data_IF_034038100550
#
_entry.id   IF_034038100550
#
_cell.length_a   1.000
_cell.length_b   1.000
_cell.length_c   1.000
_cell.angle_alpha   90.00
_cell.angle_beta   90.00
_cell.angle_gamma   90.00
#
_symmetry.space_group_name_H-M   'P 1'
#
loop_
_entity.id
_entity.type
_entity.pdbx_description
1 polymer ?
#
# COMPACT_ATOMS: atom_id res chain seq x y z
N UNK A 1 -6.72 5.57 20.03
CA UNK A 1 -6.17 5.50 19.12
C UNK A 1 -5.98 6.20 17.67
N UNK A 2 -5.31 7.09 17.08
CA UNK A 2 -5.27 7.86 16.06
C UNK A 2 -5.09 6.21 15.12
N UNK A 3 -6.12 7.07 13.92
CA UNK A 3 -6.14 6.00 12.97
C UNK A 3 -5.72 6.63 11.69
N UNK A 4 -5.34 5.81 10.81
CA UNK A 4 -4.44 6.39 9.95
C UNK A 4 -5.21 6.81 8.41
N UNK A 5 -6.53 6.25 8.59
CA UNK A 5 -7.56 6.01 7.65
C UNK A 5 -8.55 6.92 8.08
N UNK A 6 -8.57 8.36 7.90
CA UNK A 6 -9.20 9.60 8.18
C UNK A 6 -9.93 10.19 6.81
N UNK A 7 -10.30 9.57 5.91
CA UNK A 7 -11.74 9.43 5.18
C UNK A 7 -11.88 8.85 4.29
N UNK A 8 -12.59 8.10 3.57
CA UNK A 8 -13.09 7.53 2.42
C UNK A 8 -13.91 8.40 1.31
N UNK A 9 -12.56 8.45 0.46
CA UNK A 9 -13.67 8.89 -1.33
C UNK A 9 -14.58 8.13 -2.15
N UNK A 10 -15.44 8.49 -2.09
CA UNK A 10 -16.16 7.23 -3.65
C UNK A 10 -16.38 8.46 -4.73
N UNK A 11 -15.90 7.24 -5.73
CA UNK A 11 -15.96 8.06 -7.01
C UNK A 11 -17.05 7.01 -7.89
N UNK A 12 -17.75 7.37 -8.60
CA UNK A 12 -18.87 6.14 -9.75
C UNK A 12 -18.10 6.62 -10.75
N UNK A 13 -17.64 5.63 -12.13
CA UNK A 13 -17.34 5.41 -12.86
C UNK A 13 -18.16 4.70 -13.72
N UNK A 14 -18.76 5.21 -14.73
CA UNK A 14 -19.57 4.41 -15.80
C UNK A 14 -18.69 3.95 -16.88
N UNK A 15 -18.65 2.28 -16.50
CA UNK A 15 -17.51 1.89 -17.68
C UNK A 15 -18.07 1.90 -19.39
N UNK A 16 -17.17 2.13 -20.10
CA UNK A 16 -17.84 2.25 -21.79
C UNK A 16 -18.45 0.62 -22.17
N UNK A 17 -19.47 1.28 -22.87
CA UNK A 17 -20.05 0.07 -22.94
C UNK A 17 -19.77 -0.27 -24.60
N UNK A 18 -19.56 -1.70 -25.19
CA UNK A 18 -19.48 -2.05 -26.41
C UNK A 18 -17.85 -2.50 -26.56
N UNK A 19 -16.55 -2.11 -25.50
CA UNK A 19 -15.61 -2.77 -25.91
C UNK A 19 -15.06 -3.84 -25.19
N UNK A 20 -14.07 -4.26 -25.26
CA UNK A 20 -13.48 -5.51 -24.64
C UNK A 20 -12.76 -5.31 -23.10
N UNK A 21 -12.78 -6.10 -22.22
CA UNK A 21 -12.34 -6.04 -21.02
C UNK A 21 -11.14 -5.28 -20.56
N UNK A 22 -9.97 -5.76 -21.64
CA UNK A 22 -8.87 -4.69 -22.07
C UNK A 22 -9.04 -3.18 -21.92
N UNK A 23 -9.81 -2.49 -23.25
CA UNK A 23 -10.11 -1.39 -23.24
C UNK A 23 -11.48 -1.04 -21.80
N UNK A 24 -11.84 -1.61 -21.67
CA UNK A 24 -12.59 -0.86 -20.63
C UNK A 24 -11.60 -1.15 -19.10
N UNK A 25 -10.57 -1.37 -18.57
CA UNK A 25 -9.30 -1.71 -18.16
C UNK A 25 -8.33 0.03 -18.43
N UNK A 26 -8.60 -0.39 -19.43
CA UNK A 26 -7.74 1.36 -19.64
C UNK A 26 -8.77 2.58 -19.24
N UNK A 27 -10.24 2.14 -19.29
CA UNK A 27 -10.91 3.66 -20.00
C UNK A 27 -10.98 3.68 -18.29
N UNK A 28 -11.02 3.01 -17.46
CA UNK A 28 -10.61 2.90 -15.61
C UNK A 28 -9.58 3.43 -15.34
N UNK A 29 -9.06 3.28 -15.66
CA UNK A 29 -7.03 3.79 -15.67
C UNK A 29 -7.47 5.93 -15.84
N UNK A 30 -7.52 5.89 -17.12
CA UNK A 30 -7.83 6.99 -17.53
C UNK A 30 -9.11 7.83 -16.86
N UNK A 31 -9.81 7.42 -16.07
CA UNK A 31 -11.11 8.24 -15.14
C UNK A 31 -10.58 8.15 -13.90
N UNK A 32 -9.70 7.26 -13.46
CA UNK A 32 -8.66 6.86 -11.77
C UNK A 32 -7.59 8.43 -12.40
N UNK A 33 -6.80 9.03 -13.49
CA UNK A 33 -5.94 9.94 -13.64
C UNK A 33 -7.12 10.93 -13.81
N UNK A 34 -7.86 11.59 -14.35
CA UNK A 34 -8.77 12.35 -14.37
C UNK A 34 -9.16 13.00 -13.22
N UNK A 35 -9.32 11.66 -12.06
CA UNK A 35 -9.72 12.16 -10.74
C UNK A 35 -8.86 12.95 -10.06
N UNK A 36 -7.41 11.91 -9.84
CA UNK A 36 -5.78 12.58 -9.94
C UNK A 36 -5.99 14.23 -10.13
N UNK A 37 -5.88 14.55 -11.02
CA UNK A 37 -5.80 15.57 -11.63
C UNK A 37 -7.02 16.78 -10.66
N UNK A 38 -8.39 16.24 -10.22
CA UNK A 38 -9.18 17.25 -9.44
C UNK A 38 -8.85 16.87 -7.87
N UNK A 39 -8.45 15.94 -7.42
CA UNK A 39 -8.18 15.80 -6.51
C UNK A 39 -7.39 13.89 -6.15
N UNK A 40 -5.92 14.28 -5.84
CA UNK A 40 -5.07 13.30 -5.35
C UNK A 40 -4.85 13.48 -4.02
N UNK A 41 -5.10 13.95 -3.26
CA UNK A 41 -5.28 13.62 -1.74
C UNK A 41 -5.74 12.48 -1.26
N UNK A 42 -5.28 11.15 -1.74
CA UNK A 42 -5.54 9.81 -0.93
C UNK A 42 -4.02 8.63 -1.55
N UNK A 43 -4.28 7.93 -0.87
CA UNK A 43 -3.15 6.77 -0.80
C UNK A 43 -3.72 5.39 -1.09
N UNK A 44 -5.01 4.94 -0.67
CA UNK A 44 -4.89 3.63 -1.09
C UNK A 44 -6.05 3.32 -2.19
N UNK A 45 -6.27 2.64 -3.07
CA UNK A 45 -7.47 2.38 -3.89
C UNK A 45 -8.00 1.08 -3.71
N UNK A 46 -9.19 0.70 -3.98
CA UNK A 46 -10.12 -0.02 -4.30
C UNK A 46 -10.93 -0.14 -5.05
N UNK A 47 -11.98 -1.28 -5.88
CA UNK A 47 -12.55 -0.66 -6.76
C UNK A 47 -13.34 -1.81 -7.11
N UNK A 48 -14.97 -1.91 -7.42
CA UNK A 48 -15.69 -3.04 -7.58
C UNK A 48 -15.62 -3.97 -8.73
N UNK A 49 -14.38 -3.73 -9.74
CA UNK A 49 -14.22 -4.02 -11.00
C UNK A 49 -13.19 -5.71 -10.31
N UNK A 50 -13.13 -6.64 -10.55
CA UNK A 50 -12.79 -7.96 -9.86
C UNK A 50 -12.03 -8.79 -11.11
N UNK A 51 -12.51 -8.53 -12.25
CA UNK A 51 -11.61 -8.83 -13.68
C UNK A 51 -10.56 -8.82 -14.12
N UNK A 52 -9.78 -10.39 -14.54
CA UNK A 52 -8.34 -10.25 -14.11
C UNK A 52 -7.47 -9.31 -14.99
N UNK A 53 -8.12 -8.56 -16.22
CA UNK A 53 -7.39 -7.38 -16.82
C UNK A 53 -7.45 -6.08 -16.10
N UNK A 54 -8.37 -6.09 -15.32
CA UNK A 54 -8.83 -4.76 -14.29
C UNK A 54 -7.81 -4.79 -13.18
N UNK A 55 -7.75 -5.93 -13.01
CA UNK A 55 -6.45 -6.32 -11.54
C UNK A 55 -5.29 -6.11 -12.40
N UNK A 56 -5.11 -6.50 -13.40
CA UNK A 56 -3.55 -6.28 -13.84
C UNK A 56 -3.21 -4.89 -14.15
N UNK A 57 -4.00 -3.80 -14.92
CA UNK A 57 -3.98 -3.09 -15.18
C UNK A 57 -3.61 -1.85 -13.95
N UNK A 58 -4.66 -2.14 -13.07
CA UNK A 58 -4.75 -1.31 -11.81
C UNK A 58 -3.39 -1.99 -10.76
N UNK A 59 -2.90 -2.85 -10.88
CA UNK A 59 -1.63 -3.23 -10.30
C UNK A 59 -0.16 -2.62 -11.08
N UNK A 60 -0.15 -2.79 -12.30
CA UNK A 60 0.53 -1.79 -13.26
C UNK A 60 0.78 -0.37 -13.04
N UNK A 61 -0.57 0.14 -13.03
CA UNK A 61 -1.32 1.62 -13.08
C UNK A 61 -0.52 1.81 -11.71
N UNK A 62 -0.86 0.85 -10.38
CA UNK A 62 -0.05 1.47 -8.91
C UNK A 62 1.12 1.42 -9.09
N UNK A 63 1.99 0.49 -9.61
CA UNK A 63 3.69 0.72 -9.86
C UNK A 63 3.78 2.23 -10.63
N UNK A 64 3.30 2.33 -11.53
CA UNK A 64 3.54 3.30 -12.53
C UNK A 64 3.66 4.30 -11.78
N UNK A 65 2.83 4.63 -10.18
CA UNK A 65 2.83 5.99 -9.34
C UNK A 65 3.97 5.84 -8.87
N UNK A 66 4.97 5.04 -8.69
CA UNK A 66 6.35 5.52 -7.94
C UNK A 66 7.14 6.20 -9.04
N UNK A 67 7.73 7.30 -7.69
CA UNK A 67 8.16 8.61 -8.60
C UNK A 67 9.80 8.04 -9.09
N UNK A 68 10.64 8.35 -9.57
CA UNK A 68 11.63 8.21 -10.72
C UNK A 68 12.87 8.84 -9.78
N UNK A 69 14.16 8.28 -9.46
CA UNK A 69 14.93 9.44 -9.12
C UNK A 69 14.98 10.68 -9.74
N UNK A 70 15.05 10.75 -10.55
CA UNK A 70 14.65 12.53 -11.49
C UNK A 70 13.96 12.76 -11.08
N UNK A 71 12.43 12.88 -10.70
CA UNK A 71 11.34 13.29 -10.48
C UNK A 71 11.37 13.46 -9.24
N UNK A 72 12.03 12.72 -8.33
CA UNK A 72 12.57 13.47 -6.90
C UNK A 72 13.44 14.30 -6.86
N UNK A 73 14.56 14.00 -7.95
CA UNK A 73 15.54 15.06 -7.72
C UNK A 73 14.95 16.69 -8.32
N UNK A 74 13.76 16.30 -9.24
CA UNK A 74 13.25 17.35 -9.33
C UNK A 74 12.30 18.52 -8.37
N UNK A 75 12.34 17.83 -7.56
CA UNK A 75 11.38 18.18 -6.71
C UNK A 75 9.61 17.79 -6.85
N UNK A 76 9.50 17.22 -7.38
CA UNK A 76 7.82 16.43 -7.70
C UNK A 76 7.40 16.21 -6.46
N UNK A 77 5.86 16.04 -6.34
CA UNK A 77 4.91 15.44 -5.53
C UNK A 77 5.07 14.43 -5.03
N UNK A 78 4.52 14.24 -4.16
CA UNK A 78 4.78 12.21 -4.17
C UNK A 78 3.57 11.75 -4.48
N UNK A 79 3.44 11.21 -5.40
CA UNK A 79 1.72 10.87 -6.03
C UNK A 79 1.74 9.23 -6.09
N UNK A 80 2.75 8.94 -5.18
CA UNK A 80 2.32 7.16 -4.73
C UNK A 80 1.11 6.76 -4.38
N UNK A 81 0.65 5.81 -4.71
CA UNK A 81 -0.60 5.13 -4.37
C UNK A 81 -0.20 3.52 -4.26
N UNK A 82 -1.17 3.21 -3.41
CA UNK A 82 -1.03 1.57 -3.32
C UNK A 82 -2.91 0.78 -3.68
N UNK A 83 -3.08 -0.01 -4.41
CA UNK A 83 -3.76 -1.01 -4.52
C UNK A 83 -4.07 -1.80 -3.81
N UNK A 84 -5.52 -2.41 -3.18
CA UNK A 84 -5.67 -3.60 -3.06
C UNK A 84 -6.94 -4.00 -3.69
N UNK A 85 -7.21 -5.16 -3.96
CA UNK A 85 -7.90 -5.83 -4.90
C UNK A 85 -8.04 -7.60 -4.52
N UNK A 86 -9.38 -8.04 -5.32
CA UNK A 86 -9.77 -9.31 -4.72
C UNK A 86 -9.68 -9.97 -6.32
N UNK A 87 -9.53 -11.48 -6.25
CA UNK A 87 -9.15 -12.32 -7.74
C UNK A 87 -9.82 -13.87 -6.68
N UNK A 88 -10.63 -14.29 -7.71
CA UNK A 88 -11.05 -15.89 -8.19
C UNK A 88 -10.07 -16.24 -9.24
N UNK A 89 -9.05 -15.78 -9.56
CA UNK A 89 -7.88 -16.81 -10.56
C UNK A 89 -6.96 -17.26 -9.69
N UNK A 90 -6.76 -18.37 -9.49
CA UNK A 90 -5.45 -19.10 -8.81
C UNK A 90 -4.66 -18.90 -9.81
N UNK A 91 -4.40 -18.63 -10.97
CA UNK A 91 -3.43 -18.54 -11.93
C UNK A 91 -3.00 -16.85 -11.96
N UNK A 92 -3.96 -15.83 -11.30
CA UNK A 92 -3.37 -14.93 -11.53
C UNK A 92 -1.60 -14.52 -11.27
N UNK A 93 -0.89 -13.95 -11.91
CA UNK A 93 0.55 -14.27 -11.72
C UNK A 93 0.39 -12.40 -11.94
N UNK A 94 0.57 -12.01 -10.50
CA UNK A 94 1.25 -10.08 -11.09
C UNK A 94 2.26 -10.21 -10.13
N UNK A 95 3.29 -9.35 -9.84
CA UNK A 95 4.72 -9.32 -9.59
C UNK A 95 4.72 -7.44 -9.31
N UNK A 96 4.10 -7.14 -8.39
CA UNK A 96 4.41 -5.74 -8.01
C UNK A 96 4.30 -5.59 -6.71
N UNK A 97 5.20 -4.46 -6.13
CA UNK A 97 4.83 -4.22 -4.47
C UNK A 97 3.75 -3.05 -3.68
N UNK A 98 3.45 -2.72 -5.31
CA UNK A 98 2.43 -1.36 -4.75
C UNK A 98 1.36 -1.96 -4.93
N UNK A 99 0.94 -3.32 -5.54
CA UNK A 99 -0.75 -3.73 -4.92
C UNK A 99 -0.21 -5.08 -4.04
N UNK A 100 -1.70 -5.40 -3.38
CA UNK A 100 -1.75 -6.30 -2.39
C UNK A 100 -3.14 -7.09 -3.24
N UNK A 101 -3.53 -8.21 -3.01
CA UNK A 101 -4.43 -9.19 -3.44
C UNK A 101 -4.69 -10.20 -2.65
N UNK A 102 -6.25 -10.27 -2.51
CA UNK A 102 -6.58 -11.74 -1.84
C UNK A 102 -7.57 -12.39 -2.64
N UNK A 103 -7.75 -13.51 -2.27
CA UNK A 103 -8.24 -14.57 -3.36
C UNK A 103 -9.50 -14.72 -2.23
N UNK A 104 -10.55 -14.84 -3.13
CA UNK A 104 -12.39 -15.42 -2.58
C UNK A 104 -12.48 -16.48 -4.12
N UNK A 105 -13.84 -17.25 -3.62
CA UNK A 105 -14.59 -17.82 -4.84
C UNK A 105 -15.17 -17.08 -5.84
N UNK A 106 -15.73 -17.34 -6.60
CA UNK A 106 -15.97 -17.45 -7.80
C UNK A 106 -17.68 -16.16 -7.35
N UNK A 107 -18.09 -16.86 -6.59
CA UNK A 107 -19.56 -16.95 -5.85
C UNK A 107 -19.52 -15.98 -4.69
N UNK A 108 -18.15 -15.68 -4.32
CA UNK A 108 -18.42 -14.53 -3.31
C UNK A 108 -17.86 -12.98 -3.12
N UNK A 109 -17.37 -12.86 -4.65
CA UNK A 109 -16.52 -12.14 -5.08
C UNK A 109 -17.33 -10.42 -4.93
N UNK A 110 -18.75 -10.57 -4.71
CA UNK A 110 -19.91 -9.55 -4.02
C UNK A 110 -19.87 -9.11 -2.30
N UNK A 111 -18.54 -10.30 -1.81
CA UNK A 111 -18.34 -9.49 -0.54
C UNK A 111 -17.68 -9.18 -0.12
N UNK A 112 -16.64 -8.36 -1.16
CA UNK A 112 -15.68 -7.52 -1.34
C UNK A 112 -14.37 -7.51 -0.40
N UNK A 113 -14.40 -8.77 -0.53
CA UNK A 113 -12.85 -9.23 -0.09
C UNK A 113 -11.86 -8.34 0.24
N UNK A 114 -11.39 -7.33 -0.34
CA UNK A 114 -9.94 -6.61 -0.40
C UNK A 114 -10.70 -5.57 0.60
N UNK A 115 -11.88 -4.93 -0.03
CA UNK A 115 -12.29 -3.39 1.04
C UNK A 115 -12.30 -4.37 2.69
N UNK A 116 -13.13 -5.68 2.73
CA UNK A 116 -13.21 -6.23 4.03
C UNK A 116 -11.77 -6.00 4.98
N UNK A 117 -10.76 -6.75 4.00
CA UNK A 117 -9.25 -6.70 4.82
C UNK A 117 -8.28 -5.41 4.79
N UNK A 118 -8.94 -4.49 4.11
CA UNK A 118 -8.69 -3.26 3.99
C UNK A 118 -9.11 -2.10 5.22
N UNK A 119 -9.91 -2.52 5.09
CA UNK A 119 -10.86 -1.81 7.09
C UNK A 119 -10.70 -2.60 8.09
N UNK A 120 -9.91 -3.60 7.92
CA UNK A 120 -10.00 -4.40 9.24
C UNK A 120 -8.66 -3.92 9.70
N UNK A 121 -7.27 -3.68 8.62
CA UNK A 121 -6.30 -3.45 8.92
C UNK A 121 -5.64 -1.53 8.79
N UNK A 122 -6.04 -1.53 7.60
CA UNK A 122 -5.85 0.22 6.94
C UNK A 122 -5.98 1.09 7.91
N UNK A 123 -6.66 0.65 9.09
CA UNK A 123 -7.12 2.17 10.15
C UNK A 123 -5.80 2.16 10.97
N UNK A 124 -4.92 0.89 11.36
CA UNK A 124 -3.86 1.22 12.16
C UNK A 124 -2.37 2.05 11.15
N UNK A 125 -1.33 2.54 12.21
CA UNK A 125 -0.31 2.89 11.45
C UNK A 125 0.31 1.81 11.32
N UNK A 126 1.07 2.01 9.92
CA UNK A 126 2.31 1.42 9.80
C UNK A 126 3.23 0.53 10.84
N UNK A 127 3.48 -0.83 10.48
CA UNK A 127 4.33 -1.67 11.75
C UNK A 127 3.60 -1.47 13.00
N UNK A 128 2.93 -0.59 13.41
CA UNK A 128 1.40 -1.26 14.57
C UNK A 128 0.76 -2.73 14.38
N UNK A 129 0.61 -2.72 13.53
CA UNK A 129 -0.39 -4.48 13.24
C UNK A 129 0.40 -5.40 11.90
N UNK A 130 0.78 -6.71 12.03
CA UNK A 130 0.75 -7.09 10.74
C UNK A 130 -0.47 -7.11 10.07
N UNK A 131 -0.35 -7.37 8.23
CA UNK A 131 -1.76 -7.44 7.84
C UNK A 131 -1.68 -8.95 7.71
N UNK A 132 -0.61 -10.42 7.93
CA UNK A 132 -0.97 -11.75 8.73
C UNK A 132 -2.04 -12.03 9.91
N UNK A 133 -2.61 -13.05 10.18
CA UNK A 133 -3.32 -13.19 11.20
C UNK A 133 -3.99 -12.09 11.63
N UNK A 134 -4.93 -11.52 10.29
CA UNK A 134 -6.36 -11.00 10.43
C UNK A 134 -7.63 -11.60 10.38
N UNK A 135 -8.51 -11.04 10.82
CA UNK A 135 -9.89 -11.48 10.59
C UNK A 135 -11.30 -10.39 9.88
N UNK A 136 -10.82 -10.38 8.74
CA UNK A 136 -11.80 -9.37 8.28
C UNK A 136 -13.07 -9.84 8.47
N UNK A 137 -14.36 -9.20 8.86
CA UNK A 137 -15.52 -9.32 8.93
C UNK A 137 -16.70 -9.29 7.49
N UNK A 138 -17.52 -10.05 7.39
CA UNK A 138 -18.39 -10.89 6.17
C UNK A 138 -17.89 -11.06 5.31
N UNK A 139 -17.17 -11.48 5.26
CA UNK A 139 -16.55 -12.33 3.72
C UNK A 139 -16.47 -14.18 4.27
N UNK A 140 -16.48 -15.02 3.17
CA UNK A 140 -16.55 -16.33 3.45
C UNK A 140 -15.43 -16.97 3.14
N UNK A 141 -15.09 -18.38 3.55
CA UNK A 141 -13.60 -18.01 3.65
C UNK A 141 -13.68 -19.63 1.94
N UNK A 142 -12.76 -19.17 1.60
CA UNK A 142 -12.91 -19.77 0.06
C UNK A 142 -12.50 -21.39 -0.11
N UNK A 143 -13.17 -22.09 -0.61
CA UNK A 143 -13.42 -23.32 -0.46
C UNK A 143 -11.99 -24.29 -1.30
N UNK A 144 -10.83 -24.01 -1.11
CA UNK A 144 -9.32 -24.46 -1.66
C UNK A 144 -8.70 -25.41 -1.31
N UNK A 145 -8.03 -26.10 -2.03
CA UNK A 145 -7.61 -27.53 -1.62
C UNK A 145 -5.94 -27.43 -0.87
N UNK A 146 -5.30 -28.25 -0.91
CA UNK A 146 -3.92 -27.42 -0.38
C UNK A 146 -3.37 -27.49 -1.41
N UNK A 147 -3.34 -28.38 -2.94
CA UNK A 147 -2.46 -27.52 -4.35
C UNK A 147 -2.82 -26.20 -4.47
N UNK A 148 -4.21 -25.57 -4.43
CA UNK A 148 -4.68 -24.76 -4.62
C UNK A 148 -3.79 -23.31 -3.84
N UNK A 149 -3.83 -23.87 -2.32
CA UNK A 149 -2.86 -23.19 -1.62
C UNK A 149 -1.41 -22.91 -1.43
N UNK A 150 -0.82 -23.84 -1.67
CA UNK A 150 0.51 -23.80 -2.36
C UNK A 150 0.70 -22.85 -3.52
N UNK A 151 -0.34 -22.66 -4.56
CA UNK A 151 -0.21 -22.05 -5.72
C UNK A 151 -0.60 -20.56 -5.36
N UNK A 152 -1.22 -20.51 -4.68
CA UNK A 152 -1.92 -18.95 -4.04
C UNK A 152 -0.72 -18.44 -3.51
N UNK A 153 0.34 -19.30 -2.38
CA UNK A 153 1.76 -18.90 -1.86
C UNK A 153 2.50 -18.42 -2.39
N UNK A 154 2.65 -19.13 -3.64
CA UNK A 154 3.52 -18.78 -4.35
C UNK A 154 3.75 -17.59 -5.55
N UNK A 155 2.13 -17.51 -5.80
CA UNK A 155 1.47 -16.27 -6.73
C UNK A 155 1.68 -14.88 -5.71
N UNK A 156 2.27 -14.90 -4.06
CA UNK A 156 1.99 -14.20 -3.15
C UNK A 156 0.10 -13.28 -3.48
N UNK A 157 -0.41 -13.92 -3.42
CA UNK A 157 -1.73 -14.18 -3.30
C UNK A 157 -2.06 -13.91 -1.00
N UNK A 158 -2.97 -13.33 -0.91
CA UNK A 158 -3.96 -13.59 0.17
C UNK A 158 -4.62 -14.34 0.15
N UNK A 159 -5.28 -15.03 1.03
CA UNK A 159 -6.61 -15.75 1.65
C UNK A 159 -6.96 -15.73 2.74
N UNK A 160 -8.19 -15.99 2.87
CA UNK A 160 -8.57 -16.56 4.47
C UNK A 160 -7.98 -17.79 4.35
N UNK A 161 -7.81 -18.74 5.58
CA UNK A 161 -7.78 -19.72 5.91
C UNK A 161 -7.87 -20.17 7.36
N UNK A 162 -8.48 -21.58 7.45
CA UNK A 162 -8.25 -22.13 9.29
C UNK A 162 -7.38 -23.22 9.64
N UNK A 163 -6.42 -22.27 10.64
CA UNK A 163 -5.62 -23.16 11.19
C UNK A 163 -6.07 -23.71 12.84
N UNK A 164 -5.94 -24.52 13.74
CA UNK A 164 -6.58 -24.88 14.74
C UNK A 164 -7.79 -24.21 15.00
N UNK A 165 -8.92 -24.04 14.33
CA UNK A 165 -10.00 -23.90 14.25
C UNK A 165 -10.29 -22.20 14.36
N UNK A 166 -9.00 -21.32 13.96
CA UNK A 166 -9.37 -20.10 14.05
C UNK A 166 -9.25 -19.72 12.47
N UNK A 167 -10.48 -19.14 11.46
CA UNK A 167 -9.92 -18.26 10.55
C UNK A 167 -9.19 -17.28 10.71
N UNK A 168 -8.38 -16.92 9.73
CA UNK A 168 -7.62 -15.63 9.44
C UNK A 168 -6.76 -15.38 8.42
N UNK A 169 -6.73 -14.01 7.66
CA UNK A 169 -5.83 -13.86 6.18
C UNK A 169 -4.48 -14.61 6.17
N UNK A 170 -3.84 -15.22 5.51
CA UNK A 170 -2.46 -15.87 5.32
C UNK A 170 -1.86 -15.03 4.81
N UNK A 171 -0.61 -14.89 4.97
CA UNK A 171 0.75 -14.14 4.27
C UNK A 171 0.91 -12.96 4.86
N UNK A 172 0.06 -11.85 4.31
CA UNK A 172 0.21 -10.20 4.39
C UNK A 172 1.17 -9.75 3.54
N UNK A 173 1.10 -10.07 2.24
CA UNK A 173 2.21 -9.74 1.17
C UNK A 173 1.19 -8.68 0.69
N UNK A 174 2.45 -8.05 -0.27
CA UNK A 174 2.49 -7.60 -1.48
C UNK A 174 2.26 -8.54 -2.71
N UNK A 175 2.09 -8.29 -3.90
CA UNK A 175 2.41 -9.28 -5.17
C UNK A 175 3.88 -9.75 -5.15
N UNK A 176 4.84 -9.45 -4.61
CA UNK A 176 6.07 -9.53 -4.93
C UNK A 176 6.25 -10.18 -4.02
N UNK A 177 5.86 -10.64 -2.93
CA UNK A 177 6.32 -11.16 -1.73
C UNK A 177 6.71 -10.26 -0.09
N UNK A 178 6.88 -9.02 -0.89
CA UNK A 178 7.50 -8.36 0.27
C UNK A 178 6.32 -8.38 1.32
N UNK A 179 6.36 -8.07 2.24
CA UNK A 179 5.60 -7.80 3.55
C UNK A 179 4.76 -6.17 3.23
N UNK A 180 3.23 -6.14 3.40
CA UNK A 180 2.42 -5.31 3.20
C UNK A 180 2.75 -4.15 4.33
N UNK A 181 3.11 -4.34 5.51
CA UNK A 181 3.47 -3.25 6.36
C UNK A 181 4.67 -2.71 5.80
N UNK A 182 5.71 -3.80 6.02
CA UNK A 182 7.19 -3.07 5.07
C UNK A 182 7.38 -2.05 4.41
N UNK A 183 6.13 -2.23 3.12
CA UNK A 183 5.92 -1.32 2.08
C UNK A 183 5.02 -0.23 2.36
N UNK A 184 4.14 -0.39 3.20
CA UNK A 184 3.44 0.98 4.08
C UNK A 184 3.98 1.64 4.88
N UNK A 185 5.45 0.97 5.42
CA UNK A 185 6.35 1.23 6.11
C UNK A 185 7.33 2.41 5.87
N UNK A 186 7.41 2.09 4.50
CA UNK A 186 8.98 2.59 3.62
C UNK A 186 7.98 4.06 2.91
N UNK A 187 6.68 3.95 2.38
CA UNK A 187 6.33 4.67 1.97
C UNK A 187 5.64 6.39 3.65
N UNK A 188 5.54 5.56 4.36
CA UNK A 188 5.42 6.26 5.39
C UNK A 188 6.45 7.06 5.85
N UNK A 189 7.59 6.01 5.84
CA UNK A 189 9.00 7.23 5.98
C UNK A 189 9.32 8.60 4.75
N UNK A 190 8.66 8.06 3.72
CA UNK A 190 9.25 8.83 2.25
C UNK A 190 8.20 10.14 3.17
N UNK A 191 7.48 9.92 2.94
CA UNK A 191 6.30 10.72 2.38
C UNK A 191 6.80 11.75 4.07
N UNK A 192 6.57 11.32 5.30
CA UNK A 192 6.83 12.06 6.47
C UNK A 192 7.76 12.84 5.77
N UNK A 193 9.24 12.63 5.57
CA UNK A 193 10.74 12.97 5.83
C UNK A 193 10.43 14.21 5.06
N UNK A 194 9.97 14.03 3.40
CA UNK A 194 9.72 15.12 3.14
C UNK A 194 9.10 16.57 3.74
N UNK A 195 7.61 16.26 4.33
CA UNK A 195 6.90 17.13 5.14
C UNK A 195 7.94 17.57 6.25
N UNK A 196 8.89 16.79 6.77
CA UNK A 196 9.78 17.63 7.91
C UNK A 196 10.92 18.73 7.27
N UNK A 197 11.37 18.24 6.03
CA UNK A 197 12.45 18.71 5.09
C UNK A 197 11.93 19.83 4.55
N UNK A 198 10.67 19.73 4.51
CA UNK A 198 10.10 21.12 3.83
C UNK A 198 9.77 22.21 5.09
N UNK A 199 9.24 21.46 6.01
CA UNK A 199 9.30 22.31 7.23
C UNK A 199 10.95 23.21 7.66
N UNK A 200 11.74 22.37 7.74
CA UNK A 200 13.17 22.93 7.34
C UNK A 200 13.43 24.32 6.83
N UNK A 201 12.92 24.10 5.68
CA UNK A 201 12.86 25.52 4.57
C UNK A 201 11.91 26.59 4.90
N UNK A 202 10.54 26.29 5.52
CA UNK A 202 9.87 27.38 5.31
C UNK A 202 9.99 27.61 6.85
N UNK A 203 10.03 27.32 7.61
CA UNK A 203 10.42 27.61 9.45
C UNK A 203 11.94 28.53 9.38
N UNK A 204 12.35 28.46 8.54
CA UNK A 204 14.14 29.19 8.38
C UNK A 204 13.91 30.27 7.37
N UNK A 205 14.25 31.31 8.06
CA UNK A 205 14.82 32.58 7.04
C UNK A 205 15.49 32.19 6.19
N UNK A 206 16.37 31.23 6.20
CA UNK A 206 17.40 31.09 5.15
C UNK A 206 18.20 29.79 5.84
N UNK A 207 18.30 28.69 5.15
CA UNK A 207 19.34 27.30 5.20
C UNK A 207 20.68 27.62 4.64
N UNK A 208 21.86 28.03 5.55
CA UNK A 208 22.99 28.38 4.76
C UNK A 208 23.89 27.33 4.19
N UNK A 209 24.13 27.06 3.45
CA UNK A 209 25.49 26.59 2.86
C UNK A 209 26.63 26.11 3.36
N UNK A 210 26.53 25.96 4.61
CA UNK A 210 27.52 25.80 6.17
C UNK A 210 27.24 24.63 7.03
N UNK A 211 28.24 24.17 7.45
CA UNK A 211 27.86 23.28 8.55
C UNK A 211 26.64 22.97 9.52
N UNK A 212 26.06 24.68 9.73
CA UNK A 212 25.13 24.86 10.47
C UNK A 212 23.67 24.57 9.88
N UNK A 213 23.93 24.74 8.50
CA UNK A 213 22.51 24.92 6.97
C UNK A 213 22.45 22.95 7.34
N UNK A 214 23.90 22.49 7.10
CA UNK A 214 23.70 21.04 7.05
C UNK A 214 23.21 20.41 8.34
N UNK A 215 23.49 20.96 9.33
CA UNK A 215 22.70 20.16 10.54
C UNK A 215 21.62 20.65 10.65
N UNK A 216 20.76 21.81 10.27
CA UNK A 216 19.75 21.49 10.66
C UNK A 216 18.97 20.34 9.30
N UNK A 217 19.20 20.27 8.25
CA UNK A 217 18.67 19.41 7.49
C UNK A 217 19.21 17.78 7.86
N UNK A 218 19.55 17.63 8.25
CA UNK A 218 20.37 16.30 8.92
C UNK A 218 19.27 16.08 10.44
N UNK A 219 19.42 17.49 11.41
CA UNK A 219 17.96 17.23 12.15
C UNK A 219 16.78 16.66 11.96
N UNK A 220 16.15 17.20 10.86
CA UNK A 220 15.19 16.29 10.33
C UNK A 220 15.10 15.48 10.04
N UNK A 221 16.22 14.76 9.31
CA UNK A 221 16.21 13.18 8.71
C UNK A 221 16.20 12.59 10.24
N UNK A 222 17.34 12.82 10.92
CA UNK A 222 17.51 12.11 12.18
C UNK A 222 15.95 12.34 13.10
N UNK A 223 15.28 13.19 13.00
CA UNK A 223 13.77 13.14 13.57
C UNK A 223 12.88 12.57 13.05
N UNK A 224 13.00 11.65 11.70
CA UNK A 224 12.01 11.36 11.03
C UNK A 224 12.38 10.05 11.56
N UNK A 225 13.40 9.39 11.21
CA UNK A 225 14.25 8.17 11.58
C UNK A 225 14.12 7.85 12.75
N UNK A 226 13.86 8.44 14.05
CA UNK A 226 13.62 8.15 15.36
C UNK A 226 12.54 8.28 15.47
N UNK A 227 11.29 8.98 15.04
CA UNK A 227 10.29 8.87 14.96
C UNK A 227 9.45 7.25 14.16
N UNK A 228 9.95 6.67 13.58
CA UNK A 228 9.55 5.75 12.68
C UNK A 228 10.32 4.44 13.58
N UNK A 229 11.86 4.41 14.21
CA UNK A 229 12.10 3.75 15.24
C UNK A 229 10.92 3.54 16.59
N UNK A 230 10.39 5.00 16.79
CA UNK A 230 9.17 4.97 18.39
C UNK A 230 7.87 3.94 17.54
N UNK A 231 7.77 4.02 16.39
CA UNK A 231 6.85 3.48 15.44
C UNK A 231 6.64 2.16 15.35
N UNK A 232 7.96 1.34 15.49
CA UNK A 232 8.43 -0.14 15.20
C UNK A 232 8.72 -0.21 14.40
N UNK A 233 8.86 1.08 13.03
CA UNK A 233 8.92 0.99 11.68
C UNK A 233 10.42 0.33 11.42
N UNK A 234 11.57 1.03 12.29
CA UNK A 234 12.76 0.45 11.96
C UNK A 234 13.28 -0.27 13.35
N UNK A 235 14.11 -1.36 12.88
CA UNK A 235 14.20 -1.97 14.30
C UNK A 235 15.18 -1.68 15.12
N UNK A 236 15.18 -1.53 16.95
CA UNK A 236 16.07 -0.78 17.50
C UNK A 236 17.23 -1.69 17.86
N UNK A 237 18.54 -1.40 17.84
CA UNK A 237 19.74 -1.76 18.29
C UNK A 237 19.20 -2.78 19.92
N UNK A 238 19.76 -3.56 19.89
CA UNK A 238 18.97 -3.79 21.04
C UNK A 238 20.28 -3.98 22.59
N UNK A 239 21.72 -3.46 22.00
CA UNK A 239 22.57 -2.60 22.85
C UNK A 239 22.40 -1.42 22.99
N UNK A 240 22.02 -0.48 22.13
CA UNK A 240 21.91 0.57 22.62
C UNK A 240 20.54 1.79 22.52
N UNK A 241 19.39 0.82 22.24
CA UNK A 241 18.26 1.12 22.06
C UNK A 241 17.55 2.16 21.37
N UNK A 242 19.01 2.69 19.94
CA UNK A 242 18.69 3.04 19.34
C UNK A 242 18.44 2.94 17.93
N UNK A 243 17.70 3.47 16.94
CA UNK A 243 17.30 2.95 15.47
C UNK A 243 18.66 2.68 14.76
N UNK A 244 17.99 1.52 14.30
CA UNK A 244 19.41 0.99 13.13
C UNK A 244 19.18 1.39 11.88
N UNK A 245 20.06 2.62 11.80
CA UNK A 245 19.76 3.64 11.07
C UNK A 245 21.69 4.28 10.51
N UNK A 246 21.71 4.58 9.45
CA UNK A 246 23.16 6.24 9.33
C UNK A 246 22.56 6.69 8.33
N UNK A 247 22.70 7.95 8.66
CA UNK A 247 22.73 9.16 7.53
C UNK A 247 24.23 9.69 6.96
N UNK A 248 24.30 9.37 5.75
CA UNK A 248 25.99 9.33 5.47
C UNK A 248 25.73 10.90 4.51
#
# INVERSE_FOLDING_TARGET
ADTLIRKVKIAGIAPPTGQDDGEKAEALITAIETLRQTDDDWYMLLTDQDGDDYVKALCAWAEGTEPTEAELGAGEEDHRKFYFGQTDNLSLAVKNRRCALIYTDTENLDEEADAAYLGNVGPFYPQSVTWKFKVPQGITMPAITSAQREALEEANVNFLTEEYKKQYVKNGVCCDGEFIDNQLGADYIASYMREELYAVLLENAKVPYTDAGFALVAGAVFATLNRATDLGIIARDPESDAGVFSVV
#
